data_IF_659730351603
#
_entry.id   IF_659730351603
#
_cell.length_a   1.000
_cell.length_b   1.000
_cell.length_c   1.000
_cell.angle_alpha   90.00
_cell.angle_beta   90.00
_cell.angle_gamma   90.00
#
_symmetry.space_group_name_H-M   'P 1'
#
loop_
_entity.id
_entity.type
_entity.pdbx_description
1 polymer ?
#
# COMPACT_ATOMS: atom_id res chain seq x y z
N UNK A 1 3.56 -25.99 -16.53
CA UNK A 1 3.96 -24.89 -15.97
C UNK A 1 3.80 -25.36 -14.24
N UNK A 2 5.31 -25.26 -14.56
CA UNK A 2 5.16 -25.44 -12.80
C UNK A 2 4.77 -24.32 -11.79
N UNK A 3 3.66 -24.10 -10.59
CA UNK A 3 3.50 -23.42 -9.68
C UNK A 3 4.52 -23.08 -8.78
N UNK A 4 4.84 -21.80 -8.83
CA UNK A 4 5.97 -21.50 -7.98
C UNK A 4 5.60 -22.05 -6.02
N UNK A 5 5.81 -23.37 -5.74
CA UNK A 5 5.13 -23.21 -4.22
C UNK A 5 5.79 -22.30 -3.35
N UNK A 6 7.01 -21.97 -3.20
CA UNK A 6 7.65 -20.90 -2.62
C UNK A 6 7.69 -19.03 -2.50
N UNK A 7 6.92 -18.98 -2.88
CA UNK A 7 6.89 -17.43 -2.71
C UNK A 7 5.89 -16.58 -1.71
N UNK A 8 5.33 -17.46 -0.61
CA UNK A 8 4.95 -16.93 0.28
C UNK A 8 5.67 -17.31 1.85
N UNK A 9 6.40 -17.53 1.59
CA UNK A 9 7.45 -17.41 2.84
C UNK A 9 8.68 -16.31 2.97
N UNK A 10 8.67 -15.30 3.73
CA UNK A 10 9.90 -14.54 4.19
C UNK A 10 11.49 -15.19 3.26
N UNK A 11 12.19 -14.49 3.21
CA UNK A 11 13.63 -14.89 2.56
C UNK A 11 14.09 -15.80 4.22
N UNK A 12 14.66 -16.40 3.99
CA UNK A 12 15.13 -17.33 5.15
C UNK A 12 16.01 -16.04 5.96
N UNK A 13 15.85 -16.30 7.34
CA UNK A 13 16.68 -15.12 8.23
C UNK A 13 15.83 -13.56 8.19
N UNK A 14 14.60 -13.85 7.58
CA UNK A 14 14.09 -12.17 7.94
C UNK A 14 13.09 -12.43 8.64
N UNK A 15 12.78 -11.28 9.32
CA UNK A 15 11.81 -11.06 10.82
C UNK A 15 10.64 -9.72 10.38
N UNK A 16 9.68 -9.99 10.07
CA UNK A 16 8.95 -8.57 9.61
C UNK A 16 8.51 -8.16 10.98
N UNK A 17 9.04 -6.98 11.48
CA UNK A 17 8.63 -6.34 12.78
C UNK A 17 7.54 -5.54 12.93
N UNK A 18 6.98 -5.59 11.90
CA UNK A 18 5.52 -4.66 11.51
C UNK A 18 4.22 -4.91 11.28
N UNK A 19 4.47 -6.66 11.63
CA UNK A 19 3.34 -7.61 11.23
C UNK A 19 3.07 -8.11 10.07
N UNK A 20 1.64 -8.47 9.86
CA UNK A 20 1.30 -8.52 8.94
C UNK A 20 0.79 -7.43 7.89
N UNK A 21 0.76 -6.13 7.91
CA UNK A 21 0.87 -4.99 7.34
C UNK A 21 2.07 -4.58 6.61
N UNK A 22 2.75 -5.04 7.53
CA UNK A 22 4.50 -4.92 6.79
C UNK A 22 4.48 -6.03 5.82
N UNK A 23 4.19 -7.37 6.08
CA UNK A 23 4.19 -8.35 5.37
C UNK A 23 3.21 -8.37 3.84
N UNK A 24 2.35 -7.85 3.97
CA UNK A 24 1.74 -7.54 2.52
C UNK A 24 1.92 -6.45 1.84
N UNK A 25 2.44 -5.17 2.59
CA UNK A 25 3.74 -4.67 1.74
C UNK A 25 4.33 -5.36 1.27
N UNK A 26 5.36 -6.25 1.66
CA UNK A 26 6.44 -7.02 1.07
C UNK A 26 5.67 -7.82 -0.26
N UNK A 27 5.05 -8.20 0.04
CA UNK A 27 4.45 -9.07 -1.62
C UNK A 27 3.95 -8.24 -2.12
N UNK A 28 3.22 -7.62 -1.58
CA UNK A 28 2.52 -6.53 -3.07
C UNK A 28 4.13 -5.54 -3.72
N UNK A 29 5.10 -5.39 -3.39
CA UNK A 29 6.57 -5.27 -3.87
C UNK A 29 6.72 -6.64 -4.65
N UNK A 30 7.35 -7.26 -4.11
CA UNK A 30 8.03 -8.94 -4.41
C UNK A 30 7.34 -9.12 -5.26
N UNK A 31 6.04 -8.94 -5.55
CA UNK A 31 5.00 -9.88 -6.68
C UNK A 31 5.23 -9.08 -7.66
N UNK A 32 5.42 -8.00 -7.62
CA UNK A 32 4.78 -7.40 -8.64
C UNK A 32 5.55 -5.74 -9.13
N UNK A 33 6.45 -6.30 -10.38
CA UNK A 33 7.63 -5.20 -11.12
C UNK A 33 7.17 -3.86 -10.73
N UNK A 34 5.44 -3.22 -10.89
CA UNK A 34 5.04 -1.92 -10.68
C UNK A 34 4.68 -2.01 -9.31
N UNK A 35 4.52 -0.77 -8.60
CA UNK A 35 4.37 0.16 -7.47
C UNK A 35 2.69 0.18 -7.67
N UNK A 36 1.79 -0.25 -8.29
CA UNK A 36 0.46 -0.59 -8.32
C UNK A 36 -0.48 -1.06 -7.34
N UNK A 37 0.33 -2.46 -6.98
CA UNK A 37 -0.49 -3.27 -5.84
C UNK A 37 0.19 -2.46 -4.53
N UNK A 38 1.11 -2.27 -4.52
CA UNK A 38 2.08 -1.60 -3.81
C UNK A 38 0.96 -0.51 -2.85
N UNK A 39 0.94 0.38 -3.42
CA UNK A 39 -0.11 1.74 -3.59
C UNK A 39 -1.57 1.29 -2.89
N UNK A 40 -1.97 0.41 -3.29
CA UNK A 40 -3.04 -0.06 -2.92
C UNK A 40 -3.30 -0.55 -1.37
N UNK A 41 -2.01 -1.36 -0.84
CA UNK A 41 -1.78 -1.98 0.29
C UNK A 41 -1.26 -0.63 1.40
N UNK A 42 -0.29 0.41 0.65
CA UNK A 42 -0.32 1.48 1.65
C UNK A 42 -1.91 2.16 2.14
N UNK A 43 -2.61 2.40 1.35
CA UNK A 43 -4.22 2.67 1.43
C UNK A 43 -4.50 1.54 2.47
N UNK A 44 -4.86 0.41 2.77
CA UNK A 44 -5.24 -0.17 3.56
C UNK A 44 -4.48 0.29 4.54
N UNK A 45 -2.70 -0.27 4.93
CA UNK A 45 -1.78 0.11 6.09
C UNK A 45 -2.26 1.21 6.70
N UNK A 46 -2.81 2.17 5.86
CA UNK A 46 -2.90 3.84 6.32
C UNK A 46 -4.60 4.01 7.02
N UNK A 47 -5.24 2.90 6.74
CA UNK A 47 -6.66 2.61 7.54
C UNK A 47 -6.54 2.11 8.97
N UNK A 48 -5.77 0.98 8.76
CA UNK A 48 -5.17 0.30 9.89
C UNK A 48 -4.45 0.89 11.25
N UNK A 49 -3.71 1.94 10.56
CA UNK A 49 -2.90 2.92 11.71
C UNK A 49 -4.22 3.14 12.83
N UNK A 50 -5.03 4.12 11.87
CA UNK A 50 -6.02 4.72 13.06
C UNK A 50 -6.64 3.29 13.46
N UNK A 51 -7.62 2.38 13.52
CA UNK A 51 -7.57 1.21 14.24
C UNK A 51 -6.93 0.78 15.07
N UNK A 52 -4.87 0.88 14.95
CA UNK A 52 -4.05 0.28 15.79
C UNK A 52 -4.54 0.05 17.08
N UNK A 53 -5.00 -0.80 17.97
CA UNK A 53 -5.07 -1.04 19.05
C UNK A 53 -4.14 -0.56 20.35
N UNK A 54 -2.74 -0.94 19.94
CA UNK A 54 -1.97 -0.54 20.57
C UNK A 54 -1.55 0.99 20.50
N UNK A 55 -1.21 1.73 19.47
CA UNK A 55 -1.43 3.13 19.34
C UNK A 55 -2.65 3.62 20.02
N UNK A 56 -3.94 3.31 20.14
CA UNK A 56 -4.86 4.05 20.77
C UNK A 56 -4.40 3.69 21.78
N UNK A 57 -4.40 2.34 22.43
CA UNK A 57 -4.03 2.56 23.80
C UNK A 57 -3.26 3.35 24.73
N UNK A 58 -1.79 3.79 23.50
CA UNK A 58 -0.61 4.22 24.35
C UNK A 58 -1.36 5.79 23.85
N UNK A 59 -2.05 6.47 23.18
CA UNK A 59 -3.13 7.45 22.83
C UNK A 59 -2.02 8.55 21.91
N UNK A 60 -0.84 7.15 20.98
CA UNK A 60 -0.22 7.58 20.36
C UNK A 60 -0.60 7.80 19.22
N UNK A 61 -0.62 9.48 18.45
CA UNK A 61 -1.53 10.08 17.79
C UNK A 61 -1.00 9.75 16.44
N UNK A 62 -1.49 9.35 15.08
CA UNK A 62 -1.32 8.79 14.31
C UNK A 62 -2.15 9.06 13.09
N UNK A 63 -3.20 10.15 13.39
CA UNK A 63 -4.54 10.64 12.95
C UNK A 63 -3.74 11.39 11.28
N UNK A 64 -2.50 12.52 11.23
CA UNK A 64 -2.83 13.03 10.24
C UNK A 64 -1.74 12.06 9.21
N UNK A 65 -1.07 11.20 9.70
CA UNK A 65 -0.41 10.04 8.54
C UNK A 65 -1.80 8.65 8.51
N UNK A 66 -2.93 8.52 8.85
CA UNK A 66 -3.56 8.06 8.48
C UNK A 66 -4.55 9.08 7.50
N UNK A 67 -4.84 10.17 7.88
CA UNK A 67 -5.54 11.24 6.96
C UNK A 67 -4.84 11.44 5.77
N UNK A 68 -3.40 11.65 5.17
CA UNK A 68 -2.50 11.57 4.27
C UNK A 68 -2.73 10.41 3.77
N UNK A 69 -2.89 9.44 4.09
CA UNK A 69 -2.85 7.90 3.44
C UNK A 69 -4.20 8.09 2.82
N UNK A 70 -5.59 8.23 3.41
CA UNK A 70 -7.04 8.68 3.13
C UNK A 70 -6.49 9.53 1.38
N UNK A 71 -6.40 10.68 2.08
CA UNK A 71 -6.15 11.80 1.01
C UNK A 71 -5.20 11.24 -0.26
N UNK A 72 -4.19 10.49 -0.25
CA UNK A 72 -3.47 9.92 -1.38
C UNK A 72 -4.59 9.07 -1.82
N UNK A 73 -5.26 8.64 -1.25
CA UNK A 73 -6.31 7.12 -1.98
C UNK A 73 -7.51 7.75 -2.65
N UNK A 74 -7.79 8.95 -2.04
CA UNK A 74 -8.86 9.91 -2.90
C UNK A 74 -8.15 10.74 -3.95
N UNK A 75 -6.97 10.46 -4.48
CA UNK A 75 -6.53 11.31 -5.94
C UNK A 75 -5.63 12.04 -5.39
N UNK A 76 -4.92 12.52 -4.51
CA UNK A 76 -3.71 13.02 -4.26
C UNK A 76 -2.70 12.73 -4.40
N UNK A 77 -1.79 13.20 -5.76
CA UNK A 77 -1.06 12.70 -6.69
C UNK A 77 0.23 13.16 -5.74
N UNK A 78 0.60 13.76 -4.35
CA UNK A 78 2.02 13.71 -3.96
C UNK A 78 2.35 12.57 -3.74
N UNK A 79 1.72 11.66 -2.64
CA UNK A 79 2.46 10.72 -2.36
C UNK A 79 2.96 9.46 -3.11
N UNK A 80 1.91 9.47 -4.25
CA UNK A 80 2.44 8.72 -5.34
C UNK A 80 3.45 8.94 -5.85
N UNK A 81 3.88 10.39 -6.39
CA UNK A 81 5.01 11.38 -6.92
C UNK A 81 6.01 10.59 -5.93
N UNK A 82 6.20 11.09 -4.76
CA UNK A 82 7.22 10.57 -4.07
C UNK A 82 7.48 9.10 -3.56
N UNK A 83 6.25 8.21 -3.83
CA UNK A 83 7.01 6.35 -3.64
C UNK A 83 7.82 6.59 -5.21
N UNK A 84 6.70 6.81 -5.60
CA UNK A 84 7.48 6.48 -7.61
C UNK A 84 9.18 7.55 -7.29
N UNK A 85 9.38 7.98 -6.83
CA UNK A 85 10.70 8.62 -7.07
C UNK A 85 11.73 8.10 -6.63
N UNK A 86 11.42 7.24 -5.42
CA UNK A 86 12.14 5.92 -4.71
C UNK A 86 12.94 5.15 -5.70
N UNK A 87 14.20 4.82 -5.29
CA UNK A 87 14.80 3.43 -5.84
C UNK A 87 13.98 2.29 -5.14
N UNK A 88 13.37 1.74 -6.17
CA UNK A 88 12.76 0.20 -5.69
C UNK A 88 13.50 -0.63 -4.84
N UNK A 89 14.47 -0.52 -4.77
CA UNK A 89 15.19 -1.14 -3.92
C UNK A 89 15.41 -0.45 -2.53
N UNK A 90 15.36 0.59 -2.59
CA UNK A 90 15.34 1.54 -1.47
C UNK A 90 14.09 1.08 -0.46
N UNK A 91 12.33 0.94 -1.74
CA UNK A 91 11.43 0.54 -0.90
C UNK A 91 11.35 -0.85 -0.35
N UNK A 92 12.38 -1.42 -0.60
CA UNK A 92 12.43 -2.98 -0.28
C UNK A 92 12.91 -3.09 1.08
N UNK A 93 14.01 -2.22 1.14
CA UNK A 93 14.79 -2.93 2.22
C UNK A 93 14.20 -1.85 3.55
N UNK A 94 13.55 -0.28 3.16
CA UNK A 94 12.63 0.32 3.83
C UNK A 94 11.51 -0.83 4.63
N UNK A 95 10.37 -1.31 3.86
CA UNK A 95 10.06 -2.42 4.26
C UNK A 95 10.37 -3.78 5.35
N UNK A 96 11.10 -3.99 4.46
CA UNK A 96 12.05 -4.96 5.19
C UNK A 96 12.67 -5.02 6.32
N UNK A 97 12.81 -3.54 6.75
CA UNK A 97 14.25 -3.13 7.39
C UNK A 97 15.75 -3.53 8.03
N UNK A 98 15.74 -3.82 6.33
CA UNK A 98 17.15 -4.25 5.86
C UNK A 98 18.16 -3.26 5.55
N UNK A 99 18.15 -1.93 5.64
CA UNK A 99 18.65 -0.60 4.78
C UNK A 99 20.21 -0.94 5.22
N UNK A 100 20.68 -0.68 6.37
CA UNK A 100 21.99 -1.14 7.08
C UNK A 100 22.84 -2.59 6.40
N UNK A 101 21.89 -3.90 5.96
CA UNK A 101 21.58 -4.80 5.53
C UNK A 101 22.27 -5.17 4.08
N UNK A 102 21.32 -4.18 3.81
CA UNK A 102 20.95 -3.99 1.97
C UNK A 102 22.68 -3.27 1.61
N UNK A 103 23.00 -2.24 2.15
CA UNK A 103 24.03 -1.22 2.04
C UNK A 103 24.90 -1.67 1.95
N UNK A 104 25.16 -2.45 2.91
CA UNK A 104 27.00 -3.77 2.47
C UNK A 104 26.85 -4.16 1.34
N UNK A 105 25.97 -5.25 1.39
CA UNK A 105 26.53 -6.18 0.47
C UNK A 105 25.87 -6.47 -0.70
N UNK A 106 24.57 -5.53 -0.87
CA UNK A 106 24.27 -5.93 -2.14
C UNK A 106 23.93 -3.95 -3.69
N UNK A 107 24.60 -3.46 -3.00
CA UNK A 107 24.50 -1.85 -3.63
C UNK A 107 22.89 -1.31 -3.53
N UNK A 108 22.87 -1.00 -2.55
CA UNK A 108 21.22 -0.79 -2.08
C UNK A 108 21.10 1.18 -3.04
N UNK A 109 20.94 1.08 -3.62
CA UNK A 109 20.65 1.97 -4.71
C UNK A 109 19.84 3.16 -3.60
N UNK A 110 20.54 4.53 -3.80
CA UNK A 110 20.02 5.56 -2.82
C UNK A 110 20.48 6.92 -3.57
N UNK A 111 19.86 7.85 -3.31
CA UNK A 111 20.35 9.13 -3.75
C UNK A 111 21.34 9.53 -3.29
N UNK A 112 22.35 10.23 -4.04
CA UNK A 112 23.95 10.77 -3.71
C UNK A 112 23.73 11.47 -2.17
N UNK A 113 24.81 11.27 -1.77
CA UNK A 113 24.50 12.16 -0.52
C UNK A 113 24.96 13.47 -0.64
N UNK A 114 24.21 14.53 0.06
CA UNK A 114 24.27 15.90 -0.15
C UNK A 114 25.75 16.47 -0.36
N UNK A 115 26.16 16.96 -1.11
CA UNK A 115 27.57 17.88 -1.52
C UNK A 115 27.95 19.17 -0.58
N UNK A 116 28.82 19.75 -0.20
CA UNK A 116 29.32 20.94 0.27
C UNK A 116 28.77 21.66 -0.50
N UNK A 117 29.14 21.56 -1.82
CA UNK A 117 29.07 22.42 -3.37
C UNK A 117 28.36 22.53 -3.82
N UNK A 118 26.96 21.79 -3.11
CA UNK A 118 25.68 21.96 -3.89
C UNK A 118 24.89 22.55 -3.18
N UNK A 119 24.35 24.03 -3.24
CA UNK A 119 23.29 24.35 -2.53
C UNK A 119 22.09 23.60 -2.22
N UNK A 120 22.16 22.79 -3.69
CA UNK A 120 20.86 22.04 -4.26
C UNK A 120 19.99 20.90 -3.26
N UNK A 121 21.02 20.55 -2.04
CA UNK A 121 21.00 18.73 -1.39
C UNK A 121 19.92 19.64 -0.23
N UNK A 122 19.43 20.41 -0.01
CA UNK A 122 18.92 20.71 1.04
C UNK A 122 17.67 19.53 2.13
N UNK A 123 16.29 19.20 1.13
CA UNK A 123 15.33 18.45 1.78
C UNK A 123 15.43 17.22 1.30
N UNK A 124 14.69 16.47 2.44
CA UNK A 124 14.26 15.24 2.02
C UNK A 124 13.84 14.02 3.32
N UNK A 125 13.89 13.09 2.90
CA UNK A 125 13.55 11.50 4.25
C UNK A 125 14.51 10.76 4.51
N UNK A 126 15.18 10.71 5.13
CA UNK A 126 16.31 10.19 5.70
C UNK A 126 16.05 8.58 6.53
N UNK A 127 16.52 7.34 6.13
CA UNK A 127 16.12 5.95 7.08
C UNK A 127 17.59 5.88 7.46
N UNK A 128 17.94 5.38 8.81
CA UNK A 128 19.10 5.17 9.84
C UNK A 128 18.67 3.59 10.47
N UNK A 129 19.29 2.60 9.77
CA UNK A 129 19.65 1.56 10.54
C UNK A 129 20.95 1.19 11.11
N UNK A 130 20.82 0.12 11.70
CA UNK A 130 22.30 -0.20 12.81
C UNK A 130 22.92 -1.58 12.02
N UNK A 131 24.11 -1.61 11.91
CA UNK A 131 24.67 -2.81 11.71
C UNK A 131 25.88 -3.09 12.88
N UNK A 132 26.17 -4.44 12.87
CA UNK A 132 27.41 -5.19 13.94
C UNK A 132 28.76 -4.59 13.09
N UNK A 133 29.76 -3.89 13.50
CA UNK A 133 30.94 -3.72 12.91
C UNK A 133 31.29 -4.97 12.59
N UNK A 134 32.07 -5.98 11.56
CA UNK A 134 32.27 -6.52 10.94
C UNK A 134 32.04 -7.87 10.74
N UNK A 135 30.27 -7.83 10.74
CA UNK A 135 29.29 -8.79 10.23
C UNK A 135 28.42 -8.43 9.48
N UNK A 136 28.88 -8.41 8.26
CA UNK A 136 28.47 -8.37 6.92
C UNK A 136 27.35 -7.36 6.64
N UNK A 137 26.93 -6.13 7.36
CA UNK A 137 25.79 -5.64 7.69
C UNK A 137 24.65 -6.03 8.35
N UNK A 138 24.81 -7.31 8.84
CA UNK A 138 23.88 -7.72 9.98
C UNK A 138 24.00 -7.35 11.30
N UNK A 139 22.78 -6.84 12.29
CA UNK A 139 22.55 -6.71 13.48
C UNK A 139 22.83 -7.49 14.73
N UNK A 140 22.15 -8.02 15.41
CA UNK A 140 22.59 -8.75 16.38
C UNK A 140 21.38 -10.23 16.45
N UNK A 141 22.70 -11.27 17.12
CA UNK A 141 22.25 -12.64 17.68
C UNK A 141 21.36 -12.19 18.93
N UNK A 142 20.33 -13.48 18.61
CA UNK A 142 19.58 -13.58 19.47
C UNK A 142 19.83 -12.86 21.43
N UNK A 143 21.34 -13.96 21.15
CA UNK A 143 21.74 -13.64 22.75
C UNK A 143 22.23 -12.11 22.78
N UNK A 144 22.81 -11.35 21.54
CA UNK A 144 23.41 -10.16 22.11
C UNK A 144 21.95 -9.41 22.32
N UNK A 145 20.65 -9.31 21.13
CA UNK A 145 19.62 -8.81 21.70
C UNK A 145 18.97 -8.91 22.83
N UNK A 146 18.98 -9.74 23.60
CA UNK A 146 19.01 -10.31 25.28
C UNK A 146 19.57 -9.43 26.04
N UNK A 147 21.09 -9.20 26.12
CA UNK A 147 21.62 -8.15 26.50
C UNK A 147 21.59 -6.62 26.26
N UNK A 148 21.39 -6.75 25.09
CA UNK A 148 20.53 -5.13 25.16
C UNK A 148 19.22 -5.14 25.69
N UNK A 149 18.33 -5.63 25.82
CA UNK A 149 17.09 -6.06 26.74
C UNK A 149 17.48 -5.42 27.83
N UNK A 150 18.54 -6.29 28.51
CA UNK A 150 18.57 -5.85 30.14
C UNK A 150 19.48 -4.90 30.17
N UNK A 151 20.15 -4.39 29.43
CA UNK A 151 21.03 -3.38 29.83
C UNK A 151 19.90 -2.16 29.87
N UNK A 152 18.86 -1.99 28.65
CA UNK A 152 17.99 -1.02 28.22
C UNK A 152 17.15 -1.03 29.62
N UNK A 153 16.36 -2.03 30.05
CA UNK A 153 15.89 -2.47 31.16
C UNK A 153 16.60 -1.77 32.67
N UNK A 154 17.55 -2.07 32.97
CA UNK A 154 18.65 -1.18 33.70
C UNK A 154 18.59 0.17 33.57
N UNK A 155 18.91 0.37 32.57
CA UNK A 155 19.42 2.19 32.06
C UNK A 155 17.89 2.57 32.77
N UNK A 156 16.69 1.87 32.28
CA UNK A 156 15.78 2.58 32.41
C UNK A 156 15.12 2.27 34.06
N UNK A 157 15.66 1.32 34.86
CA UNK A 157 15.19 1.25 36.25
C UNK A 157 16.05 2.43 36.98
N UNK A 158 17.45 2.66 36.16
CA UNK A 158 18.37 3.91 37.29
C UNK A 158 17.58 5.20 36.72
N UNK A 159 17.33 5.50 35.65
CA UNK A 159 16.87 6.55 35.10
C UNK A 159 15.62 7.41 35.89
N UNK A 160 14.86 6.15 36.24
CA UNK A 160 13.23 6.51 36.95
C UNK A 160 13.23 6.61 38.46
N UNK A 161 14.67 6.15 38.95
CA UNK A 161 15.43 6.22 40.54
C UNK A 161 15.88 7.96 40.37
N UNK A 162 16.59 8.45 39.40
CA UNK A 162 16.88 9.61 39.10
C UNK A 162 16.18 10.37 38.76
N UNK A 163 15.03 10.23 38.51
CA UNK A 163 13.94 11.30 38.03
C UNK A 163 12.94 11.43 39.09
N UNK A 164 13.00 10.71 39.78
CA UNK A 164 11.70 10.32 40.86
C UNK A 164 12.64 9.98 42.14
N UNK A 165 13.22 10.39 42.90
CA UNK A 165 14.18 10.05 43.58
C UNK A 165 12.94 9.05 45.08
N UNK A 166 13.43 7.95 45.39
CA UNK A 166 12.57 7.24 46.14
C UNK A 166 12.97 7.43 47.70
N UNK A 167 12.65 7.51 48.30
CA UNK A 167 13.01 7.87 50.02
C UNK A 167 13.61 6.29 50.40
N UNK A 168 14.87 6.30 51.24
CA UNK A 168 15.44 4.98 51.79
C UNK A 168 16.74 4.93 50.78
N UNK A 169 17.92 4.26 51.13
CA UNK A 169 19.23 4.08 50.74
C UNK A 169 19.24 3.28 49.89
N UNK A 170 19.83 2.82 48.73
CA UNK A 170 19.58 1.90 47.16
C UNK A 170 20.54 0.72 47.87
N UNK A 171 19.95 0.02 46.95
CA UNK A 171 20.30 -1.40 47.09
C UNK A 171 21.70 -1.59 45.82
N UNK A 172 22.75 -2.83 46.12
CA UNK A 172 23.33 -3.18 45.59
C UNK A 172 23.15 -3.08 43.90
N UNK A 173 22.28 -3.62 43.75
CA UNK A 173 21.67 -3.87 42.29
C UNK A 173 21.04 -1.90 41.69
N UNK A 174 20.48 -1.24 42.64
CA UNK A 174 20.24 -0.06 41.94
C UNK A 174 21.94 0.62 42.02
N UNK A 175 22.47 1.01 42.68
CA UNK A 175 23.90 1.36 42.15
C UNK A 175 24.81 0.97 41.06
N UNK A 176 24.59 -0.30 40.87
CA UNK A 176 25.26 -1.25 40.03
C UNK A 176 24.44 -0.18 38.36
N UNK A 177 23.13 -0.36 38.81
CA UNK A 177 22.54 0.48 37.31
C UNK A 177 22.54 1.60 37.35
N UNK A 178 22.94 2.81 38.21
CA UNK A 178 22.95 3.87 38.17
C UNK A 178 24.43 3.74 37.43
N UNK A 179 25.08 3.46 37.78
CA UNK A 179 26.90 2.94 37.20
C UNK A 179 26.83 2.38 35.70
N UNK A 180 26.11 1.83 35.12
CA UNK A 180 25.76 1.30 34.23
C UNK A 180 25.19 2.26 33.38
N UNK A 181 24.04 3.26 34.01
CA UNK A 181 23.46 4.25 33.30
C UNK A 181 24.18 5.69 33.07
N UNK A 182 25.56 6.05 34.25
CA UNK A 182 26.17 6.80 33.68
C UNK A 182 27.19 6.26 32.72
N UNK A 183 28.12 5.46 32.55
CA UNK A 183 28.71 4.92 31.59
C UNK A 183 28.04 4.77 30.25
N UNK A 184 26.91 4.30 29.94
CA UNK A 184 25.93 4.24 28.60
C UNK A 184 26.02 6.02 28.22
N UNK A 185 25.50 7.01 29.09
CA UNK A 185 25.73 8.34 28.79
C UNK A 185 26.73 8.74 28.79
N UNK A 186 27.82 8.30 29.37
CA UNK A 186 29.60 8.81 28.66
C UNK A 186 30.15 8.55 27.75
N UNK A 187 29.24 7.47 26.71
CA UNK A 187 30.19 6.64 25.49
C UNK A 187 30.03 7.67 24.13
N UNK A 188 29.17 8.52 24.33
CA UNK A 188 28.77 9.47 23.54
C UNK A 188 28.37 11.10 23.55
N UNK A 189 28.88 11.37 25.15
CA UNK A 189 28.81 12.88 25.49
C UNK A 189 30.12 13.18 25.09
N UNK A 190 31.16 12.74 24.45
CA UNK A 190 32.30 14.05 24.26
C UNK A 190 33.49 14.42 25.19
N UNK A 191 34.33 14.35 25.24
CA UNK A 191 34.85 14.43 26.24
C UNK A 191 34.81 15.67 27.63
N UNK A 192 34.24 15.42 28.34
CA UNK A 192 33.58 16.75 29.13
C UNK A 192 33.52 15.82 30.93
N UNK A 193 33.86 16.36 31.26
CA UNK A 193 33.95 15.94 32.95
C UNK A 193 32.66 15.88 32.88
N UNK A 194 31.89 14.89 33.21
CA UNK A 194 29.78 14.19 33.26
C UNK A 194 30.32 13.89 34.64
N UNK A 195 30.00 14.31 36.31
CA UNK A 195 29.47 13.75 37.06
C UNK A 195 28.15 13.59 36.86
N UNK A 196 27.12 12.37 36.30
CA UNK A 196 26.47 12.49 35.26
C UNK A 196 25.08 12.59 36.96
N UNK A 197 24.40 13.38 37.19
CA UNK A 197 23.39 13.68 38.19
C UNK A 197 22.34 13.09 37.46
N UNK A 198 21.80 13.22 36.32
CA UNK A 198 20.52 13.47 35.57
C UNK A 198 20.76 12.08 34.52
N UNK A 199 19.70 11.16 33.85
CA UNK A 199 19.92 10.60 32.91
C UNK A 199 19.73 11.50 31.25
N UNK A 200 20.81 11.08 30.83
CA UNK A 200 20.54 12.11 29.47
C UNK A 200 19.36 11.53 28.71
N UNK A 201 19.14 10.35 27.87
CA UNK A 201 18.47 10.18 27.25
C UNK A 201 17.26 9.70 27.32
N UNK A 202 16.61 9.56 29.11
CA UNK A 202 15.20 9.50 29.41
C UNK A 202 15.49 10.93 30.51
N UNK A 203 14.48 11.70 30.12
CA UNK A 203 14.24 12.68 30.51
C UNK A 203 12.64 13.46 31.17
N UNK A 204 12.27 12.06 30.81
CA UNK A 204 10.18 12.43 31.12
C UNK A 204 9.75 10.60 31.30
N UNK A 205 8.81 11.06 31.74
CA UNK A 205 7.74 9.25 32.11
C UNK A 205 7.86 8.72 30.59
N UNK A 206 7.22 9.58 29.79
CA UNK A 206 7.07 9.07 28.32
C UNK A 206 8.42 8.83 27.30
N UNK A 207 9.09 9.22 27.61
CA UNK A 207 10.47 8.99 27.59
C UNK A 207 10.52 7.82 27.54
N UNK A 208 10.91 7.22 28.57
CA UNK A 208 10.69 6.23 29.41
C UNK A 208 9.59 5.06 28.82
N UNK A 209 8.54 5.28 28.62
CA UNK A 209 7.52 4.44 27.89
C UNK A 209 7.93 3.73 26.58
N UNK A 210 8.44 4.59 25.86
CA UNK A 210 8.62 4.61 24.96
C UNK A 210 10.43 3.30 24.49
N UNK A 211 11.18 3.11 25.67
CA UNK A 211 12.30 2.82 25.92
C UNK A 211 11.68 1.36 26.17
N UNK A 212 10.63 1.18 27.15
CA UNK A 212 9.33 0.38 27.13
C UNK A 212 9.51 -0.32 25.86
N UNK A 213 8.31 0.46 25.31
CA UNK A 213 8.01 -0.12 24.19
C UNK A 213 8.92 -0.88 22.83
N UNK A 214 10.30 -0.22 22.84
CA UNK A 214 10.94 -0.51 22.02
C UNK A 214 11.91 -2.07 22.84
N UNK A 215 11.82 -1.99 23.82
CA UNK A 215 12.41 -3.52 24.46
C UNK A 215 11.29 -4.30 24.21
N UNK A 216 9.82 -3.67 24.51
CA UNK A 216 9.33 -5.18 24.06
C UNK A 216 9.30 -5.67 22.23
N UNK A 217 9.54 -4.63 21.86
CA UNK A 217 9.59 -4.92 20.17
C UNK A 217 10.91 -6.07 19.96
N UNK A 218 12.18 -5.49 20.69
CA UNK A 218 12.84 -6.41 20.77
C UNK A 218 12.99 -8.09 21.40
N UNK A 219 12.28 -8.17 22.49
CA UNK A 219 11.68 -9.10 22.73
C UNK A 219 10.80 -9.91 21.91
N UNK A 220 9.83 -9.35 20.98
CA UNK A 220 8.90 -10.25 19.84
C UNK A 220 9.70 -10.72 18.87
N UNK A 221 10.71 -9.44 18.15
CA UNK A 221 11.94 -10.60 17.50
C UNK A 221 12.49 -11.72 17.89
N UNK A 222 13.41 -11.70 19.18
CA UNK A 222 13.79 -12.53 19.80
C UNK A 222 13.01 -13.87 19.70
N UNK A 223 11.86 -13.80 20.44
CA UNK A 223 10.54 -14.78 20.08
C UNK A 223 10.52 -15.43 19.41
N UNK A 224 10.37 -14.27 18.36
CA UNK A 224 10.46 -15.20 16.95
C UNK A 224 11.80 -15.97 15.97
N UNK A 225 12.58 -15.04 16.52
CA UNK A 225 14.01 -15.79 15.76
C UNK A 225 13.97 -17.20 16.84
N UNK A 226 13.83 -17.77 18.11
CA UNK A 226 13.47 -18.80 18.75
C UNK A 226 12.74 -19.47 18.03
N UNK A 227 11.66 -19.05 17.86
CA UNK A 227 10.25 -20.32 17.15
C UNK A 227 10.49 -20.60 16.27
N UNK A 228 11.09 -19.88 15.68
CA UNK A 228 11.72 -20.78 14.20
C UNK A 228 12.83 -21.52 14.26
N UNK A 229 13.61 -21.23 15.23
CA UNK A 229 15.22 -22.46 14.99
C UNK A 229 16.10 -21.34 14.65
N UNK A 230 16.32 -20.20 15.00
CA UNK A 230 17.12 -19.79 14.29
C UNK A 230 18.58 -20.18 15.19
N UNK A 231 19.91 -20.55 14.86
CA UNK A 231 20.82 -21.03 15.82
C UNK A 231 21.20 -19.66 16.31
N UNK A 232 21.86 -19.95 17.97
CA UNK A 232 22.54 -19.01 18.80
C UNK A 232 23.33 -18.07 18.26
N UNK A 233 24.55 -18.44 16.93
CA UNK A 233 24.90 -17.64 16.28
C UNK A 233 24.72 -16.97 15.12
N UNK A 234 23.30 -17.15 14.67
CA UNK A 234 22.52 -16.57 13.57
C UNK A 234 22.38 -15.07 13.78
N UNK A 235 22.42 -14.30 12.70
CA UNK A 235 22.61 -12.76 13.47
C UNK A 235 21.05 -12.69 12.49
N UNK A 236 20.13 -11.09 12.98
CA UNK A 236 19.61 -10.77 11.89
C UNK A 236 19.77 -9.71 11.19
N UNK A 237 19.51 -10.11 9.80
CA UNK A 237 19.35 -8.73 8.77
C UNK A 237 19.01 -7.56 8.98
N UNK A 238 17.89 -7.30 10.03
CA UNK A 238 17.17 -6.42 10.29
C UNK A 238 17.55 -5.50 11.66
N UNK A 239 17.61 -4.27 11.58
CA UNK A 239 17.41 -3.35 12.66
C UNK A 239 16.51 -2.33 12.81
N UNK A 240 16.05 -2.12 14.29
CA UNK A 240 14.51 -1.09 14.48
C UNK A 240 15.31 0.07 13.46
N UNK A 241 14.22 0.64 12.29
CA UNK A 241 14.80 1.78 11.55
C UNK A 241 14.22 3.29 12.53
N UNK A 242 15.09 4.01 12.28
CA UNK A 242 14.51 5.60 12.50
C UNK A 242 14.44 5.95 11.23
N UNK A 243 13.27 7.25 10.93
CA UNK A 243 13.32 7.68 9.91
C UNK A 243 13.12 9.41 9.87
N UNK A 244 13.95 10.13 9.66
CA UNK A 244 13.72 11.78 9.78
C UNK A 244 13.40 11.99 8.49
N UNK A 245 12.89 13.66 8.53
CA UNK A 245 13.06 14.28 8.01
C UNK A 245 13.65 15.76 8.16
N UNK A 246 14.37 16.39 6.92
CA UNK A 246 15.17 17.65 7.15
C UNK A 246 14.68 18.68 6.09
N UNK A 247 15.44 19.75 6.41
CA UNK A 247 15.27 20.81 5.37
C UNK A 247 16.44 21.17 4.79
N UNK A 248 17.59 20.49 5.51
CA UNK A 248 18.92 20.48 5.80
C UNK A 248 19.54 19.08 5.84
N UNK A 249 19.52 18.21 4.69
CA UNK A 249 20.29 17.21 4.86
C UNK A 249 21.54 17.17 5.19
N UNK A 250 22.45 17.65 4.95
CA UNK A 250 24.00 17.69 4.91
C UNK A 250 23.80 17.68 6.34
N UNK A 251 23.65 19.02 7.07
CA UNK A 251 23.87 19.42 8.40
C UNK A 251 23.21 17.70 9.47
N UNK A 252 21.85 17.48 9.09
CA UNK A 252 21.03 16.40 9.54
C UNK A 252 21.89 15.43 9.29
N UNK A 253 22.39 15.15 8.33
CA UNK A 253 23.00 13.65 8.61
C UNK A 253 24.66 13.59 9.33
N UNK A 254 25.58 14.74 9.28
CA UNK A 254 26.51 14.79 9.97
C UNK A 254 26.29 14.32 11.56
N UNK A 255 25.32 14.82 11.94
CA UNK A 255 24.95 14.41 13.98
C UNK A 255 25.10 13.02 13.71
N UNK A 256 24.33 12.02 12.76
CA UNK A 256 24.89 10.65 13.02
C UNK A 256 26.03 10.11 12.95
N UNK A 257 27.49 10.19 12.49
CA UNK A 257 28.49 9.97 12.75
C UNK A 257 29.12 9.80 14.42
N UNK A 258 29.46 8.60 14.73
CA UNK A 258 29.65 8.06 16.15
C UNK A 258 31.18 9.24 16.88
N UNK A 259 31.54 10.22 16.19
CA UNK A 259 32.47 10.93 16.15
C UNK A 259 31.36 12.09 17.25
N UNK A 260 30.29 12.22 16.87
CA UNK A 260 29.27 13.41 17.23
C UNK A 260 29.11 12.93 19.18
N UNK A 261 28.31 14.22 19.51
CA UNK A 261 27.67 14.34 20.97
C UNK A 261 26.86 13.68 21.32
N UNK A 262 25.88 12.96 20.35
CA UNK A 262 24.19 12.68 19.82
C UNK A 262 23.80 13.19 20.55
N UNK A 263 23.77 14.83 21.04
CA UNK A 263 22.59 15.48 21.14
C UNK A 263 21.72 16.18 20.33
N UNK A 264 21.79 15.52 19.42
CA UNK A 264 20.98 16.28 17.82
C UNK A 264 20.38 14.67 17.83
N UNK A 265 20.82 13.88 18.05
CA UNK A 265 20.38 12.43 17.62
C UNK A 265 19.17 11.77 18.26
N UNK A 266 18.07 11.08 17.44
CA UNK A 266 17.13 10.51 18.19
C UNK A 266 17.08 9.69 19.49
N UNK A 267 16.63 10.27 21.14
CA UNK A 267 16.95 9.55 22.27
C UNK A 267 17.32 8.06 22.43
N UNK A 268 16.53 7.57 21.53
CA UNK A 268 16.02 5.70 21.59
C UNK A 268 17.09 5.20 20.87
N UNK A 269 17.38 6.11 19.39
CA UNK A 269 18.55 5.65 19.02
C UNK A 269 19.62 5.60 19.54
N UNK A 270 20.32 7.09 20.22
CA UNK A 270 21.37 6.75 20.83
C UNK A 270 21.26 6.30 22.17
N UNK A 271 19.91 6.28 23.14
CA UNK A 271 20.79 5.27 24.30
C UNK A 271 20.79 3.66 23.70
N UNK A 272 20.17 3.55 22.52
CA UNK A 272 20.67 1.73 22.25
C UNK A 272 21.89 1.83 21.57
N UNK A 273 22.36 2.78 20.71
CA UNK A 273 23.74 2.86 20.24
C UNK A 273 24.61 2.87 21.69
N UNK A 274 24.42 3.49 21.93
CA UNK A 274 25.14 3.92 23.90
C UNK A 274 25.09 2.65 24.60
N UNK A 275 24.08 1.85 24.46
CA UNK A 275 24.32 0.49 25.00
C UNK A 275 25.02 -0.43 24.67
N UNK A 276 24.82 -0.51 23.17
CA UNK A 276 25.34 -1.30 22.51
C UNK A 276 26.82 -1.18 22.74
N UNK A 277 27.41 0.13 22.29
CA UNK A 277 28.66 0.10 22.65
C UNK A 277 29.49 -0.19 24.08
N UNK A 278 28.55 0.16 25.29
CA UNK A 278 28.98 -0.83 26.67
C UNK A 278 29.00 -1.68 26.86
N UNK A 279 27.90 -2.30 25.87
CA UNK A 279 27.94 -4.23 26.05
C UNK A 279 29.34 -4.90 25.32
N UNK A 280 29.69 -3.81 24.31
CA UNK A 280 31.30 -4.35 24.02
C UNK A 280 30.49 -4.81 22.77
N UNK A 281 29.44 -4.24 22.05
CA UNK A 281 29.13 -4.17 21.07
C UNK A 281 28.69 -3.67 19.51
N UNK A 282 30.18 -3.11 19.47
CA UNK A 282 30.37 -2.22 18.23
C UNK A 282 29.13 -2.10 17.04
N UNK A 283 28.48 -1.21 16.86
CA UNK A 283 27.41 -0.62 15.33
C UNK A 283 27.86 0.74 15.12
N UNK A 284 27.55 0.48 13.94
CA UNK A 284 27.31 1.78 12.58
C UNK A 284 26.07 2.17 12.48
N UNK A 285 26.02 3.40 12.65
CA UNK A 285 24.79 3.86 12.28
C UNK A 285 25.11 4.26 10.58
N UNK A 286 23.86 3.64 9.41
CA UNK A 286 23.87 3.50 8.45
C UNK A 286 22.66 4.17 7.89
N UNK A 287 23.12 5.64 7.88
CA UNK A 287 22.78 6.60 7.05
C UNK A 287 22.00 6.54 5.54
N UNK A 288 20.83 6.31 5.09
CA UNK A 288 20.78 6.57 3.74
C UNK A 288 19.46 7.45 3.30
N UNK A 289 19.84 8.32 2.39
CA UNK A 289 18.49 8.83 1.46
C UNK A 289 17.30 8.12 0.95
N UNK A 290 16.26 8.24 1.65
CA UNK A 290 14.80 7.40 1.14
C UNK A 290 14.57 8.25 -0.09
N UNK A 291 14.19 9.41 0.33
CA UNK A 291 13.53 10.20 -0.96
C UNK A 291 13.79 11.96 -0.94
N UNK A 292 14.24 12.33 -2.07
CA UNK A 292 14.43 13.95 -2.09
C UNK A 292 13.12 14.73 -2.29
N UNK A 293 12.38 15.84 -1.79
CA UNK A 293 11.63 16.44 -2.33
C UNK A 293 11.47 17.44 -3.04
N UNK A 294 11.20 17.43 -4.32
CA UNK A 294 10.97 18.95 -5.25
C UNK A 294 10.15 20.12 -5.06
N UNK A 295 8.96 19.48 -3.83
CA UNK A 295 8.14 20.32 -3.76
C UNK A 295 7.87 20.92 -2.41
N UNK A 296 7.63 22.05 -1.77
CA UNK A 296 7.29 21.95 -0.15
C UNK A 296 6.59 21.02 0.37
N UNK A 297 5.06 21.05 -0.10
CA UNK A 297 4.17 19.80 -0.22
C UNK A 297 4.70 18.72 0.24
N UNK A 298 5.75 17.93 -0.33
CA UNK A 298 6.31 16.70 -0.32
C UNK A 298 6.80 16.74 0.72
N UNK A 299 7.50 16.98 1.55
CA UNK A 299 7.86 16.87 2.88
C UNK A 299 7.70 15.79 3.94
N UNK A 300 6.47 16.40 3.77
CA UNK A 300 5.62 15.79 5.14
C UNK A 300 4.56 14.79 4.86
N UNK A 301 4.39 14.30 3.42
CA UNK A 301 4.32 13.55 3.03
C UNK A 301 5.00 12.18 2.96
N UNK A 302 5.88 12.85 2.68
CA UNK A 302 7.37 11.87 2.43
C UNK A 302 7.48 11.14 3.88
N UNK A 303 7.34 12.12 4.45
CA UNK A 303 7.90 11.85 6.00
C UNK A 303 6.42 10.20 6.71
N UNK A 304 5.36 10.82 6.20
CA UNK A 304 4.87 9.85 6.52
C UNK A 304 4.37 8.63 5.98
N UNK A 305 4.71 8.31 4.19
CA UNK A 305 4.96 7.66 4.09
C UNK A 305 6.31 6.70 4.36
N UNK A 306 7.17 7.14 4.33
CA UNK A 306 8.49 6.28 4.60
C UNK A 306 8.30 5.66 6.23
N UNK A 307 7.98 6.74 7.40
CA UNK A 307 7.71 6.17 8.54
C UNK A 307 6.51 4.64 8.52
N UNK A 308 5.93 4.91 7.69
CA UNK A 308 4.95 4.09 7.52
C UNK A 308 5.37 2.50 6.79
N UNK A 309 5.92 2.43 5.99
CA UNK A 309 6.53 1.47 5.56
C UNK A 309 7.37 0.70 6.21
N UNK A 310 8.35 1.64 7.15
CA UNK A 310 9.48 1.24 7.68
C UNK A 310 8.72 0.64 8.81
N UNK A 311 7.74 1.05 9.38
CA UNK A 311 7.00 0.67 10.63
C UNK A 311 7.96 1.62 11.96
N UNK A 312 8.31 2.39 11.69
CA UNK A 312 9.52 2.83 12.36
C UNK A 312 9.13 3.79 13.63
N UNK A 313 7.79 3.91 14.12
CA UNK A 313 6.99 4.09 15.37
C UNK A 313 7.67 3.07 16.68
N UNK A 314 7.59 3.54 17.58
CA UNK A 314 8.06 3.38 18.62
C UNK A 314 7.33 2.13 19.19
N UNK A 315 6.57 1.98 18.96
CA UNK A 315 5.49 1.05 19.15
C UNK A 315 5.16 0.03 18.34
N UNK A 316 5.47 0.22 16.99
CA UNK A 316 5.31 -0.83 15.95
C UNK A 316 6.84 -1.34 15.44
N UNK A 317 7.91 -0.81 16.23
CA UNK A 317 9.35 -1.84 16.24
C UNK A 317 10.45 -0.83 15.54
N UNK A 318 10.06 0.58 15.53
CA UNK A 318 11.19 1.76 15.19
C UNK A 318 11.57 2.33 16.92
N UNK A 319 12.43 3.77 15.92
CA UNK A 319 12.61 4.80 16.87
C UNK A 319 11.71 6.24 16.96
N UNK A 320 11.27 6.46 16.06
CA UNK A 320 10.32 7.09 16.64
C UNK A 320 8.89 7.50 16.94
N UNK A 321 9.02 8.19 18.18
CA UNK A 321 8.35 8.80 19.23
C UNK A 321 7.11 9.70 19.38
N UNK A 322 7.36 10.09 17.92
CA UNK A 322 6.33 11.10 17.47
C UNK A 322 5.58 10.67 16.31
N UNK A 323 4.44 11.15 15.62
CA UNK A 323 3.98 11.24 14.71
C UNK A 323 4.54 12.05 13.50
N UNK A 324 5.05 11.29 12.21
CA UNK A 324 5.22 11.64 11.13
C UNK A 324 4.31 13.12 10.50
N UNK A 325 5.57 13.93 9.92
CA UNK A 325 4.68 14.92 8.86
C UNK A 325 4.69 16.13 9.27
N UNK A 326 5.24 16.51 10.93
CA UNK A 326 5.36 17.91 11.56
C UNK A 326 6.19 18.45 10.69
N UNK A 327 7.26 18.40 10.08
CA UNK A 327 7.42 19.17 9.21
C UNK A 327 7.37 19.69 8.00
N UNK A 328 7.26 21.22 7.73
CA UNK A 328 7.09 21.27 6.23
C UNK A 328 8.20 21.48 5.25
N UNK A 329 8.55 21.56 3.80
CA UNK A 329 9.25 21.87 3.18
C UNK A 329 9.41 23.12 3.05
N UNK A 330 10.05 23.53 2.32
CA UNK A 330 11.04 24.96 1.79
C UNK A 330 11.12 24.85 0.40
N UNK A 331 10.91 26.35 -0.43
CA UNK A 331 11.38 26.29 -1.87
C UNK A 331 12.82 26.19 -1.96
N UNK A 332 13.71 26.39 -1.00
CA UNK A 332 14.95 26.49 -1.03
C UNK A 332 15.67 24.84 -1.33
N UNK A 333 16.35 24.93 -3.00
CA UNK A 333 16.93 23.91 -3.03
C UNK A 333 15.88 22.59 -4.08
N UNK A 334 14.43 23.02 -4.14
CA UNK A 334 13.23 22.79 -4.80
C UNK A 334 13.61 22.50 -6.31
N UNK A 335 14.20 22.82 -6.67
CA UNK A 335 14.63 23.33 -8.44
C UNK A 335 15.54 22.30 -8.79
N UNK A 336 16.68 22.11 -8.01
CA UNK A 336 18.15 21.07 -8.08
C UNK A 336 17.44 19.92 -8.14
N UNK A 337 16.60 19.83 -6.74
CA UNK A 337 15.71 17.95 -6.40
C UNK A 337 14.83 18.38 -7.93
N UNK A 338 13.72 18.91 -8.63
CA UNK A 338 13.48 18.91 -9.31
C UNK A 338 13.75 18.10 -10.65
N UNK A 339 15.03 18.94 -11.14
CA UNK A 339 15.97 18.59 -11.83
C UNK A 339 17.05 16.94 -11.64
N UNK A 340 17.05 16.83 -10.39
CA UNK A 340 18.02 15.42 -9.60
C UNK A 340 16.72 14.18 -10.04
N UNK A 341 15.57 14.81 -9.62
CA UNK A 341 14.38 13.58 -9.46
C UNK A 341 14.21 13.52 -10.85
N UNK A 342 13.42 14.13 -11.66
CA UNK A 342 12.37 14.21 -12.76
C UNK A 342 13.73 14.22 -14.05
N UNK A 343 14.60 14.15 -13.94
CA UNK A 343 15.78 14.32 -14.90
C UNK A 343 16.66 13.61 -15.02
N UNK A 344 17.64 13.46 -13.70
CA UNK A 344 19.03 12.78 -13.38
C UNK A 344 18.59 11.34 -13.43
N UNK A 345 17.99 10.92 -11.86
CA UNK A 345 17.76 9.85 -11.98
C UNK A 345 16.96 8.94 -12.29
N UNK A 346 16.83 7.78 -12.32
CA UNK A 346 15.68 6.72 -13.82
C UNK A 346 14.54 6.64 -12.67
N UNK A 347 14.58 6.45 -11.10
CA UNK A 347 13.48 6.07 -10.68
C UNK A 347 12.58 6.67 -10.49
N UNK A 348 11.90 7.74 -10.64
CA UNK A 348 10.33 8.06 -11.31
C UNK A 348 10.13 7.68 -12.99
N UNK A 349 10.83 7.87 -13.47
CA UNK A 349 10.64 7.13 -14.79
C UNK A 349 10.18 6.12 -14.67
N UNK A 350 11.17 4.75 -14.50
CA UNK A 350 11.06 3.80 -14.68
C UNK A 350 10.03 3.07 -13.83
N UNK A 351 10.01 3.47 -12.59
CA UNK A 351 8.61 3.17 -11.42
C UNK A 351 7.05 2.93 -12.21
N UNK A 352 7.22 4.60 -13.37
CA UNK A 352 5.81 5.13 -13.33
C UNK A 352 5.71 4.18 -14.83
N UNK A 353 6.98 4.03 -15.68
CA UNK A 353 6.77 3.29 -17.19
C UNK A 353 6.02 1.79 -16.35
N UNK A 354 6.63 0.92 -15.51
CA UNK A 354 6.10 -0.27 -14.98
C UNK A 354 4.79 -0.22 -14.26
N UNK A 355 4.69 1.15 -13.23
CA UNK A 355 2.81 1.22 -13.10
C UNK A 355 1.83 1.49 -14.10
N UNK A 356 2.29 2.36 -15.06
CA UNK A 356 1.31 2.34 -16.62
C UNK A 356 1.21 1.51 -17.22
N UNK A 357 2.22 0.44 -17.59
CA UNK A 357 2.09 -1.10 -17.97
C UNK A 357 0.87 -1.76 -17.53
N UNK A 358 1.11 -2.06 -15.73
CA UNK A 358 0.63 -2.61 -15.03
C UNK A 358 -1.07 -2.41 -15.21
N UNK A 359 -0.92 -0.92 -15.09
CA UNK A 359 -2.38 -0.38 -15.72
C UNK A 359 -2.79 -0.40 -16.96
N UNK A 360 -2.32 -0.64 -18.06
CA UNK A 360 -2.51 -0.88 -19.14
C UNK A 360 -3.04 -1.92 -19.57
N UNK A 361 -2.36 -3.10 -18.61
CA UNK A 361 -2.29 -4.34 -18.67
C UNK A 361 -3.81 -4.82 -18.22
N UNK A 362 -3.97 -4.23 -17.07
CA UNK A 362 -5.18 -4.35 -16.57
C UNK A 362 -6.69 -4.29 -17.17
N UNK A 363 -6.32 -3.03 -18.09
CA UNK A 363 -7.28 -2.55 -18.68
C UNK A 363 -8.00 -3.45 -19.69
N UNK A 364 -6.73 -4.22 -20.13
CA UNK A 364 -7.12 -4.71 -21.57
C UNK A 364 -7.42 -6.25 -21.00
N UNK A 365 -7.14 -6.75 -19.52
CA UNK A 365 -7.92 -8.17 -19.18
C UNK A 365 -9.10 -7.58 -19.11
N UNK A 366 -9.40 -6.84 -18.17
CA UNK A 366 -10.92 -6.31 -17.98
C UNK A 366 -11.45 -6.37 -19.37
N UNK A 367 -11.04 -5.76 -20.47
CA UNK A 367 -12.15 -5.51 -21.60
C UNK A 367 -11.92 -7.19 -22.04
N UNK A 368 -11.37 -8.03 -21.89
CA UNK A 368 -11.05 -9.38 -22.29
C UNK A 368 -12.16 -10.56 -21.59
N UNK A 369 -11.71 -10.13 -20.46
CA UNK A 369 -12.91 -11.18 -19.61
C UNK A 369 -14.26 -10.47 -19.82
N UNK A 370 -14.87 -9.24 -20.11
CA UNK A 370 -15.84 -8.60 -20.24
C UNK A 370 -16.19 -9.12 -21.15
N UNK A 371 -15.30 -9.13 -22.74
CA UNK A 371 -16.11 -10.10 -23.85
C UNK A 371 -16.47 -11.67 -23.77
N UNK A 372 -15.40 -11.92 -22.63
CA UNK A 372 -15.55 -13.36 -22.45
C UNK A 372 -17.17 -13.63 -21.88
N UNK A 373 -17.09 -12.87 -20.64
CA UNK A 373 -18.65 -13.24 -20.13
C UNK A 373 -19.53 -12.90 -20.92
N UNK A 374 -19.53 -12.04 -21.79
CA UNK A 374 -20.91 -11.67 -22.79
C UNK A 374 -20.83 -12.38 -23.95
N UNK A 375 -20.04 -13.80 -24.39
CA UNK A 375 -20.04 -14.65 -25.59
C UNK A 375 -20.31 -15.64 -24.82
N UNK A 376 -20.07 -15.78 -22.83
CA UNK A 376 -20.90 -17.03 -21.72
C UNK A 376 -22.40 -16.71 -21.99
N UNK A 377 -22.59 -15.47 -21.87
CA UNK A 377 -24.17 -14.79 -21.69
C UNK A 377 -24.92 -15.56 -22.95
N UNK A 378 -24.16 -15.42 -24.42
CA UNK A 378 -24.86 -16.05 -25.77
C UNK A 378 -25.18 -17.49 -25.79
N UNK A 379 -23.91 -18.05 -25.29
CA UNK A 379 -23.56 -19.32 -25.17
C UNK A 379 -24.71 -19.82 -24.66
N UNK A 380 -25.15 -19.64 -23.16
CA UNK A 380 -25.99 -20.10 -21.98
C UNK A 380 -27.28 -19.72 -22.96
N UNK A 381 -27.47 -18.46 -23.56
CA UNK A 381 -29.10 -18.28 -24.22
C UNK A 381 -28.84 -19.15 -25.24
N UNK A 382 -28.10 -19.46 -26.41
CA UNK A 382 -27.86 -20.64 -27.51
C UNK A 382 -28.46 -22.18 -27.19
N UNK A 383 -27.64 -22.32 -26.07
CA UNK A 383 -28.25 -23.89 -24.67
C UNK A 383 -29.46 -23.44 -25.07
N UNK A 384 -30.20 -22.42 -24.25
CA UNK A 384 -31.48 -22.87 -24.01
C UNK A 384 -32.82 -22.93 -24.99
N UNK A 385 -32.13 -21.86 -25.55
CA UNK A 385 -32.91 -22.10 -26.96
C UNK A 385 -32.71 -23.66 -27.78
N UNK A 386 -31.54 -24.13 -27.78
CA UNK A 386 -31.65 -25.39 -28.63
C UNK A 386 -32.26 -26.29 -27.79
N UNK A 387 -32.26 -26.16 -26.68
CA UNK A 387 -32.79 -26.77 -25.12
C UNK A 387 -34.50 -27.09 -25.41
N UNK A 388 -35.27 -25.55 -25.74
CA UNK A 388 -36.33 -25.43 -26.16
C UNK A 388 -36.77 -26.27 -27.29
N UNK A 389 -36.01 -25.89 -28.41
CA UNK A 389 -36.37 -27.06 -29.80
C UNK A 389 -36.00 -28.13 -29.63
N UNK A 390 -35.36 -28.93 -28.85
CA UNK A 390 -35.06 -30.45 -29.01
C UNK A 390 -36.21 -30.81 -27.86
N UNK A 391 -37.00 -29.74 -27.08
CA UNK A 391 -38.14 -30.12 -26.40
C UNK A 391 -39.68 -30.56 -26.92
N UNK A 392 -39.50 -29.10 -27.59
CA UNK A 392 -40.57 -28.89 -29.22
C UNK A 392 -40.40 -30.41 -30.02
N UNK A 393 -38.86 -30.83 -30.15
CA UNK A 393 -38.44 -31.83 -31.09
C UNK A 393 -39.13 -32.79 -30.89
N UNK A 394 -39.15 -32.96 -29.11
CA UNK A 394 -38.97 -34.76 -28.70
C UNK A 394 -40.70 -35.75 -28.62
N UNK A 395 -41.51 -34.73 -29.13
CA UNK A 395 -42.79 -36.13 -29.75
C UNK A 395 -42.65 -36.60 -30.30
N UNK A 396 -41.76 -36.04 -31.46
CA UNK A 396 -41.30 -35.92 -33.15
C UNK A 396 -40.69 -37.63 -33.28
N UNK A 397 -39.48 -37.06 -32.45
CA UNK A 397 -38.45 -38.03 -32.46
C UNK A 397 -38.50 -39.73 -32.55
N UNK A 398 -39.95 -39.73 -32.02
CA UNK A 398 -40.40 -41.44 -31.83
C UNK A 398 -41.71 -41.89 -32.78
N UNK A 399 -42.08 -41.22 -33.45
CA UNK A 399 -42.82 -41.11 -34.57
C UNK A 399 -42.63 -41.54 -35.83
N UNK A 400 -42.99 -42.68 -36.56
CA UNK A 400 -42.72 -42.88 -37.97
C UNK A 400 -42.59 -42.35 -39.28
N UNK A 401 -41.70 -41.78 -39.68
CA UNK A 401 -41.24 -40.37 -40.40
C UNK A 401 -42.75 -40.60 -41.53
N UNK A 402 -43.14 -41.56 -42.11
CA UNK A 402 -44.27 -42.07 -42.90
C UNK A 402 -45.91 -41.38 -42.14
N UNK A 403 -45.85 -41.65 -40.94
CA UNK A 403 -46.95 -40.93 -40.02
C UNK A 403 -46.90 -39.69 -39.79
N UNK A 404 -45.75 -38.85 -39.44
CA UNK A 404 -45.63 -37.79 -39.30
C UNK A 404 -46.37 -36.52 -40.70
N UNK A 405 -45.32 -37.17 -42.23
CA UNK A 405 -45.62 -36.62 -42.99
C UNK A 405 -47.26 -37.17 -43.84
N UNK A 406 -48.06 -38.03 -43.28
CA UNK A 406 -49.25 -38.34 -43.60
C UNK A 406 -49.97 -36.92 -42.43
N UNK A 407 -49.90 -36.69 -41.57
CA UNK A 407 -50.08 -35.84 -40.79
C UNK A 407 -50.01 -34.43 -41.10
N UNK A 408 -48.39 -34.05 -41.85
CA UNK A 408 -48.85 -32.97 -42.27
C UNK A 408 -49.37 -32.42 -43.48
N UNK A 409 -49.63 -33.59 -44.97
CA UNK A 409 -50.00 -33.56 -45.14
C UNK A 409 -52.01 -33.21 -45.50
N UNK A 410 -52.18 -33.88 -44.26
CA UNK A 410 -53.39 -33.92 -43.97
C UNK A 410 -54.06 -32.20 -43.32
N UNK A 411 -53.05 -31.93 -42.23
CA UNK A 411 -53.00 -30.42 -42.33
C UNK A 411 -52.85 -29.64 -43.13
N UNK A 412 -52.12 -29.62 -43.75
CA UNK A 412 -51.90 -29.01 -45.38
C UNK A 412 -53.12 -28.52 -45.73
N UNK A 413 -53.66 -29.82 -46.00
CA UNK A 413 -55.13 -29.94 -46.88
C UNK A 413 -56.50 -29.02 -46.41
N UNK A 414 -56.46 -29.01 -45.31
CA UNK A 414 -57.40 -28.39 -44.06
C UNK A 414 -57.30 -27.22 -44.26
N UNK A 415 -55.94 -26.62 -44.20
CA UNK A 415 -55.72 -24.96 -44.38
C UNK A 415 -55.98 -25.02 -45.95
N UNK A 416 -56.00 -25.33 -46.44
CA UNK A 416 -55.86 -25.40 -47.89
C UNK A 416 -57.91 -25.00 -48.15
N UNK A 417 -58.29 -25.80 -47.55
CA UNK A 417 -59.56 -25.64 -47.39
C UNK A 417 -60.57 -24.60 -46.79
N UNK A 418 -60.06 -24.05 -45.09
CA UNK A 418 -59.91 -22.91 -44.87
C UNK A 418 -59.70 -21.95 -45.37
N UNK A 419 -58.75 -21.93 -46.62
CA UNK A 419 -58.09 -20.89 -47.04
C UNK A 419 -59.41 -20.19 -47.99
N UNK A 420 -59.98 -21.44 -48.74
CA UNK A 420 -60.91 -21.46 -49.98
C UNK A 420 -62.26 -20.92 -49.40
N UNK A 421 -62.83 -21.63 -48.00
CA UNK A 421 -63.95 -20.78 -47.38
C UNK A 421 -63.67 -19.22 -47.10
N UNK A 422 -62.56 -18.96 -47.15
CA UNK A 422 -62.30 -17.53 -46.23
C UNK A 422 -62.28 -16.78 -47.42
N UNK A 423 -61.63 -17.02 -49.02
CA UNK A 423 -61.73 -16.42 -50.05
C UNK A 423 -63.47 -16.39 -50.84
N UNK A 424 -64.07 -17.58 -50.76
CA UNK A 424 -65.75 -17.41 -50.90
C UNK A 424 -66.40 -16.23 -50.02
N UNK A 425 -65.94 -16.46 -48.83
CA UNK A 425 -66.61 -15.64 -47.58
C UNK A 425 -66.36 -14.13 -48.39
N UNK A 426 -65.46 -13.85 -48.19
CA UNK A 426 -64.89 -12.43 -48.95
C UNK A 426 -65.44 -12.67 -50.08
N UNK A 427 -65.07 -13.20 -51.60
CA UNK A 427 -66.30 -12.60 -52.38
C UNK A 427 -67.51 -12.30 -52.20
N UNK A 428 -68.27 -13.12 -51.25
CA UNK A 428 -69.80 -13.01 -51.10
C UNK A 428 -70.05 -11.40 -50.18
N UNK A 429 -69.07 -11.20 -49.10
CA UNK A 429 -68.47 -10.05 -48.57
C UNK A 429 -68.74 -8.93 -49.41
N UNK A 430 -68.17 -8.98 -50.47
CA UNK A 430 -67.68 -7.74 -51.65
C UNK A 430 -69.19 -7.73 -52.49
N UNK A 431 -70.03 -9.01 -52.92
CA UNK A 431 -71.00 -8.64 -53.60
C UNK A 431 -72.05 -8.04 -52.92
N UNK A 432 -72.31 -9.07 -51.25
CA UNK A 432 -73.14 -7.92 -50.31
C UNK A 432 -73.14 -6.45 -49.92
N UNK A 433 -71.70 -5.83 -50.50
CA UNK A 433 -71.48 -4.69 -50.28
C UNK A 433 -71.47 -3.30 -51.79
N UNK A 434 -71.82 -4.62 -52.56
CA UNK A 434 -72.45 -3.70 -54.12
C UNK A 434 -73.30 -3.80 -54.13
N UNK A 435 -73.92 -4.65 -53.82
CA UNK A 435 -75.95 -4.63 -53.37
C UNK A 435 -76.07 -3.12 -52.63
N UNK A 436 -75.75 -3.29 -51.10
CA UNK A 436 -75.68 -2.63 -50.49
C UNK A 436 -75.46 -0.80 -50.89
N UNK A 437 -74.39 -0.35 -51.81
CA UNK A 437 -74.43 0.54 -52.58
C UNK A 437 -75.51 0.77 -53.72
N UNK A 438 -76.20 0.23 -54.36
CA UNK A 438 -76.85 -0.02 -54.93
C UNK A 438 -78.64 0.07 -54.49
N UNK A 439 -78.95 -0.55 -53.52
CA UNK A 439 -79.95 0.39 -52.51
C UNK A 439 -79.70 1.54 -51.77
N UNK A 440 -78.41 2.23 -51.56
CA UNK A 440 -78.32 3.45 -51.38
C UNK A 440 -78.40 4.27 -52.08
N UNK A 441 -78.76 4.12 -53.30
CA UNK A 441 -78.29 5.00 -54.65
C UNK A 441 -79.78 4.85 -55.40
N UNK A 442 -80.49 4.14 -54.89
CA UNK A 442 -82.12 3.85 -55.00
C UNK A 442 -82.66 4.77 -54.40
N UNK A 443 -82.39 4.67 -52.85
CA UNK A 443 -83.22 6.03 -52.10
C UNK A 443 -83.13 7.62 -52.56
N UNK A 444 -82.16 8.10 -53.44
CA UNK A 444 -82.01 9.60 -53.59
C UNK A 444 -82.68 9.83 -54.66
N UNK A 445 -83.46 9.64 -55.13
CA UNK A 445 -84.39 9.92 -55.99
C UNK A 445 -85.66 11.06 -55.77
N UNK A 446 -85.31 12.13 -55.09
CA UNK A 446 -85.81 13.18 -55.23
C UNK A 446 -85.80 14.22 -53.98
N UNK A 447 -84.80 14.98 -54.24
CA UNK A 447 -85.12 16.66 -53.74
C UNK A 447 -83.93 17.43 -54.66
N UNK A 448 -84.38 18.05 -55.55
CA UNK A 448 -83.68 19.13 -55.94
C UNK A 448 -83.96 20.33 -54.83
N UNK A 449 -82.55 21.23 -55.11
CA UNK A 449 -82.42 22.28 -56.02
C UNK A 449 -81.65 23.10 -56.76
N UNK A 450 -81.62 23.97 -57.62
CA UNK A 450 -81.00 25.25 -57.46
C UNK A 450 -79.29 25.47 -57.46
N UNK A 451 -79.30 26.18 -58.66
CA UNK A 451 -78.70 27.14 -58.60
C UNK A 451 -77.08 27.74 -58.23
N UNK A 452 -76.44 28.43 -59.48
CA UNK A 452 -75.86 29.69 -59.11
C UNK A 452 -74.13 29.66 -59.05
N UNK A 453 -73.28 30.13 -59.21
CA UNK A 453 -72.15 29.89 -60.06
C UNK A 453 -70.26 30.85 -59.86
N UNK A 454 -69.58 30.14 -60.52
CA UNK A 454 -68.75 31.29 -61.43
C UNK A 454 -67.12 31.28 -60.25
N UNK A 455 -66.08 31.34 -60.69
CA UNK A 455 -65.11 32.06 -60.89
C UNK A 455 -63.97 30.94 -59.75
N UNK A 456 -62.97 31.16 -59.83
CA UNK A 456 -61.39 31.76 -60.93
C UNK A 456 -60.46 30.67 -60.69
N UNK A 457 -59.31 31.02 -61.58
CA UNK A 457 -58.18 31.34 -61.34
C UNK A 457 -57.15 30.44 -60.51
N UNK A 458 -55.86 30.05 -60.88
CA UNK A 458 -54.63 29.70 -60.77
C UNK A 458 -54.30 28.88 -59.36
N UNK A 459 -53.03 28.32 -59.56
CA UNK A 459 -52.16 28.17 -60.37
C UNK A 459 -51.28 26.47 -60.18
#
# INVERSE_FOLDING_TARGET
MTTPSGADSLPPGMLVTGGTAQVQLWKALDKHESLYEFMHELGRVGRALDSDGVLQSKNFAVNKTAKAFRDAAGGKWDMMAVLHSMPRSMVRAIVLGTVAFDDYGRGLESYTWPSTTSHTDRQGVYVIGLRRVGHDGRFLTAGEAKLLIDGLNQYTAAARRALWPVTGPATERQHAAAQLMARVDARVAGKGNWQIVSPRFITSEENMEHVRALVGSLRRVVGQMEAVGMDAGERMAQSPLYVGCSTNLLARLADYELSQDFRSVNNKLAVTTSMLLELDLPVELVARMAVRTWMPTQLAVAEHLVVTMASSLVYQGGFNATQAGERHGTWSGCDDARQLVLGRTPYLRDNLACTLGDIADRARFETELNAFLEDLDKSEADMLDAEVEAAAAAPYLHVDCDVLIQSLEARVAQVKIALKEAQEDYETAQVLARLARISLHGARGSTAPADAPADAHET
#
